data_IF_401270619070
#
_entry.id   IF_401270619070
#
_cell.length_a   1.000
_cell.length_b   1.000
_cell.length_c   1.000
_cell.angle_alpha   90.00
_cell.angle_beta   90.00
_cell.angle_gamma   90.00
#
_symmetry.space_group_name_H-M   'P 1'
#
loop_
_entity.id
_entity.type
_entity.pdbx_description
1 polymer ?
#
# COMPACT_ATOMS: atom_id res chain seq x y z
N UNK A 1 9.65 -29.01 12.14
CA UNK A 1 10.94 -28.25 11.79
C UNK A 1 10.27 -28.50 9.99
N UNK A 2 9.49 -27.35 9.30
CA UNK A 2 9.44 -27.55 8.48
C UNK A 2 9.75 -25.95 7.90
N UNK A 3 10.16 -25.54 7.27
CA UNK A 3 9.94 -24.20 6.34
C UNK A 3 9.89 -22.84 7.15
N UNK A 4 11.02 -22.19 7.81
CA UNK A 4 11.34 -21.14 8.05
C UNK A 4 12.14 -20.16 6.63
N UNK A 5 11.62 -20.24 5.61
CA UNK A 5 12.36 -19.57 4.28
C UNK A 5 11.35 -18.94 3.87
N UNK A 6 9.91 -18.57 4.15
CA UNK A 6 8.68 -17.76 3.99
C UNK A 6 8.38 -16.75 5.15
N UNK A 7 9.16 -15.20 5.12
CA UNK A 7 8.44 -13.92 6.17
C UNK A 7 7.05 -14.87 6.16
N UNK A 8 6.66 -14.29 7.85
CA UNK A 8 5.56 -13.84 8.80
C UNK A 8 4.53 -13.55 7.21
N UNK A 9 3.51 -13.98 6.98
CA UNK A 9 2.39 -13.69 6.01
C UNK A 9 1.64 -12.41 6.52
N UNK A 10 1.71 -12.86 8.01
CA UNK A 10 1.04 -11.36 8.91
C UNK A 10 1.59 -10.07 8.42
N UNK A 11 3.26 -10.71 8.89
CA UNK A 11 3.90 -9.52 9.05
C UNK A 11 4.07 -8.52 7.54
N UNK A 12 4.08 -9.25 6.30
CA UNK A 12 4.27 -8.42 5.32
C UNK A 12 3.13 -7.95 4.98
N UNK A 13 1.38 -8.48 5.33
CA UNK A 13 0.26 -7.95 5.35
C UNK A 13 0.64 -6.07 6.21
N UNK A 14 0.81 -6.44 7.53
CA UNK A 14 0.70 -5.24 8.45
C UNK A 14 1.57 -4.54 7.34
N UNK A 15 2.90 -4.37 6.70
CA UNK A 15 3.91 -3.64 6.19
C UNK A 15 3.44 -3.37 4.73
N UNK A 16 1.97 -3.87 3.98
CA UNK A 16 1.25 -3.50 3.04
C UNK A 16 0.37 -2.59 3.51
N UNK A 17 -0.36 -2.94 4.39
CA UNK A 17 -1.16 -1.99 4.87
C UNK A 17 -0.28 -0.55 5.58
N UNK A 18 0.41 -0.85 6.30
CA UNK A 18 1.09 1.06 6.66
C UNK A 18 1.47 1.44 5.34
N UNK A 19 2.25 0.96 4.16
CA UNK A 19 2.44 1.80 3.30
C UNK A 19 1.87 2.43 2.19
N UNK A 20 0.36 1.52 2.27
CA UNK A 20 -0.86 1.94 1.70
C UNK A 20 -1.65 3.25 2.44
N UNK A 21 -1.48 3.24 3.90
CA UNK A 21 -2.07 4.41 4.42
C UNK A 21 -0.88 5.34 4.86
N UNK A 22 0.13 5.27 4.52
CA UNK A 22 1.13 6.61 4.47
C UNK A 22 1.08 7.31 2.77
N UNK A 23 0.60 6.45 1.95
CA UNK A 23 0.19 7.23 0.69
C UNK A 23 -1.06 7.10 0.40
N UNK A 24 -2.29 7.35 1.35
CA UNK A 24 -3.64 7.95 1.67
C UNK A 24 -3.52 8.87 2.25
N UNK A 25 -2.75 8.79 3.57
CA UNK A 25 -2.46 10.47 4.35
C UNK A 25 -1.64 11.76 2.97
N UNK A 26 -0.65 10.91 2.35
CA UNK A 26 -0.06 12.10 1.83
C UNK A 26 -1.18 12.69 0.60
N UNK A 27 -2.05 11.31 -0.08
CA UNK A 27 -3.10 11.67 -1.05
C UNK A 27 -4.36 12.68 -0.63
N UNK A 28 -4.33 12.34 1.14
CA UNK A 28 -5.50 13.61 1.57
C UNK A 28 -4.81 14.90 1.83
N UNK A 29 -3.45 14.57 2.47
CA UNK A 29 -2.80 16.42 2.56
C UNK A 29 -3.29 17.02 1.03
N UNK A 30 -3.04 16.51 0.06
CA UNK A 30 -3.86 17.52 -1.32
C UNK A 30 -5.53 17.32 -1.50
N UNK A 31 -6.48 16.20 -1.37
CA UNK A 31 -7.55 16.15 -1.29
C UNK A 31 -8.77 16.73 -0.57
N UNK A 32 -8.04 17.11 0.67
CA UNK A 32 -8.83 17.64 2.15
C UNK A 32 -8.14 18.35 2.55
N UNK A 33 -6.95 18.83 2.95
CA UNK A 33 -6.24 19.78 3.94
C UNK A 33 -6.10 20.92 3.05
N UNK A 34 -6.15 20.54 1.37
CA UNK A 34 -5.46 21.78 0.36
C UNK A 34 -4.56 21.99 -0.05
N UNK A 35 -3.90 21.22 0.24
CA UNK A 35 -1.74 20.87 -0.28
C UNK A 35 -1.70 20.97 -1.69
N UNK A 36 -1.10 22.13 -1.98
CA UNK A 36 -1.19 22.85 -3.54
C UNK A 36 0.30 21.88 -3.90
N UNK A 37 -0.09 20.63 -4.80
CA UNK A 37 1.07 20.24 -5.86
C UNK A 37 0.92 20.58 -7.36
N UNK A 38 1.63 20.37 -8.18
CA UNK A 38 2.03 20.94 -9.21
C UNK A 38 1.36 19.32 -10.09
N UNK A 39 1.32 19.50 -11.30
CA UNK A 39 -0.28 18.02 -11.87
C UNK A 39 1.01 17.51 -12.19
N UNK A 40 2.20 17.34 -12.18
CA UNK A 40 3.23 16.03 -12.31
C UNK A 40 3.39 15.54 -11.24
N UNK A 41 3.37 16.42 -10.25
CA UNK A 41 3.57 15.67 -8.93
C UNK A 41 2.51 14.79 -7.92
N UNK A 42 1.19 15.71 -8.57
CA UNK A 42 -0.32 15.08 -8.31
C UNK A 42 -0.29 13.43 -8.89
N UNK A 43 -0.04 13.55 -10.77
CA UNK A 43 -0.12 11.95 -10.87
C UNK A 43 1.24 11.22 -10.64
N UNK A 44 2.13 11.66 -9.90
CA UNK A 44 2.75 10.73 -9.28
C UNK A 44 2.34 10.28 -7.94
N UNK A 45 1.96 11.08 -7.32
CA UNK A 45 1.25 10.63 -6.24
C UNK A 45 -0.21 9.87 -6.28
N UNK A 46 -0.84 9.72 -6.92
CA UNK A 46 -1.50 8.54 -7.81
C UNK A 46 -1.14 7.47 -7.85
N UNK A 47 0.13 7.61 -8.82
CA UNK A 47 0.40 6.54 -9.24
C UNK A 47 1.47 5.66 -8.00
N UNK A 48 1.77 6.29 -7.02
CA UNK A 48 2.70 5.60 -5.40
C UNK A 48 1.20 5.11 -4.44
N UNK A 49 -0.04 6.16 -4.47
CA UNK A 49 -0.87 5.06 -3.80
C UNK A 49 -1.68 4.16 -4.36
N UNK A 50 -1.81 4.03 -5.48
CA UNK A 50 -2.50 2.95 -6.44
C UNK A 50 -1.22 1.43 -6.22
N UNK A 51 -0.11 1.90 -6.32
CA UNK A 51 0.50 0.70 -6.59
C UNK A 51 0.92 0.12 -5.32
N UNK A 52 0.57 1.04 -4.08
CA UNK A 52 0.66 0.44 -2.63
C UNK A 52 -0.53 -0.27 -2.18
N UNK A 53 -1.60 -0.15 -3.06
CA UNK A 53 -3.00 -0.67 -2.75
C UNK A 53 -2.75 -1.75 -3.53
N UNK A 54 -2.58 -2.03 -4.66
CA UNK A 54 -2.56 -3.33 -5.42
C UNK A 54 -1.43 -4.52 -4.78
N UNK A 55 -0.49 -3.61 -3.69
CA UNK A 55 0.47 -4.78 -2.76
C UNK A 55 0.09 -4.79 -1.72
N UNK A 56 -0.93 -4.31 -0.99
CA UNK A 56 -2.06 -3.83 0.47
C UNK A 56 -2.49 -5.27 -0.17
N UNK A 57 -3.68 -5.37 -1.55
CA UNK A 57 -4.45 -6.47 -1.61
C UNK A 57 -3.89 -7.51 -1.97
N UNK A 58 -3.04 -7.80 -2.71
CA UNK A 58 -1.73 -9.09 -3.08
C UNK A 58 -1.76 -9.51 -1.80
N UNK A 59 -1.23 -8.78 -0.68
CA UNK A 59 -0.92 -9.29 0.74
C UNK A 59 -2.15 -9.78 1.51
N UNK A 60 -3.28 -8.83 1.20
CA UNK A 60 -4.63 -9.66 1.79
C UNK A 60 -4.80 -10.94 1.15
N UNK A 61 -4.87 -10.88 -0.14
CA UNK A 61 -5.40 -12.03 -1.08
C UNK A 61 -5.03 -13.27 -0.30
N UNK A 62 -3.73 -13.48 -0.01
CA UNK A 62 -2.49 -14.37 0.43
C UNK A 62 -2.62 -14.75 1.74
N UNK A 63 -2.89 -13.13 2.59
CA UNK A 63 -3.81 -13.83 3.50
C UNK A 63 -4.51 -14.67 4.13
N UNK A 64 -5.85 -14.32 3.24
CA UNK A 64 -6.99 -14.91 3.33
C UNK A 64 -7.11 -16.32 2.58
N UNK A 65 -5.68 -17.03 2.21
CA UNK A 65 -5.64 -17.92 1.32
C UNK A 65 -6.16 -17.93 -0.30
N UNK A 66 -6.54 -16.53 -1.01
CA UNK A 66 -7.51 -16.78 -1.82
C UNK A 66 -6.32 -16.95 -3.34
N UNK A 67 -5.19 -16.87 -3.43
CA UNK A 67 -3.75 -17.19 -4.49
C UNK A 67 -3.99 -15.71 -5.01
N UNK A 68 -3.22 -15.75 -5.94
CA UNK A 68 -3.40 -14.52 -6.93
C UNK A 68 -4.19 -14.26 -8.14
#
# INVERSE_FOLDING_TARGET
MADEAGGDPRASYRQALREWQEQLDRLHAVLLDGERRRPDQLKGLLNREARAKERYERERRRLLGLGE
#
